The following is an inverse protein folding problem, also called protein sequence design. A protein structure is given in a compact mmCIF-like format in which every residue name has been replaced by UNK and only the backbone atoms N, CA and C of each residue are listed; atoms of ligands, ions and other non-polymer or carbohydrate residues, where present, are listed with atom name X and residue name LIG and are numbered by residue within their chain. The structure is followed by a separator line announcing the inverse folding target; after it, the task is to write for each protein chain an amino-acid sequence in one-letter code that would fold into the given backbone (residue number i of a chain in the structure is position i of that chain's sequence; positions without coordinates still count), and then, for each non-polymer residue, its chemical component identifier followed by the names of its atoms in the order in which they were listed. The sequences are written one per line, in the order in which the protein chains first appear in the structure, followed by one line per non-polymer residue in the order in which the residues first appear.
data_IF_899873584290
#
_entry.id   IF_899873584290
#
_cell.length_a   1.000
_cell.length_b   1.000
_cell.length_c   1.000
_cell.angle_alpha   90.00
_cell.angle_beta   90.00
_cell.angle_gamma   90.00
#
_symmetry.space_group_name_H-M   'P 1'
#
loop_
_entity.id
_entity.type
_entity.pdbx_description
1 polymer ?
#
# COMPACT_ATOMS: atom_id res chain seq x y z
N UNK A 1 73.51 -45.62 -14.08
CA UNK A 1 72.78 -44.65 -14.02
C UNK A 1 71.58 -44.51 -14.39
N UNK A 2 70.82 -45.64 -14.85
CA UNK A 2 69.30 -45.89 -14.62
C UNK A 2 68.78 -45.40 -13.57
N UNK A 3 68.88 -45.85 -12.55
CA UNK A 3 67.80 -45.72 -11.21
C UNK A 3 67.62 -44.22 -10.72
N UNK A 4 68.81 -43.29 -10.85
CA UNK A 4 68.66 -41.94 -10.44
C UNK A 4 67.90 -41.34 -11.04
N UNK A 5 67.67 -41.76 -12.42
CA UNK A 5 66.38 -40.67 -13.29
C UNK A 5 65.15 -41.14 -12.89
N UNK A 6 64.74 -42.40 -12.11
CA UNK A 6 63.45 -43.00 -12.16
C UNK A 6 63.09 -42.10 -10.71
N UNK A 7 64.02 -41.76 -9.72
CA UNK A 7 63.50 -41.38 -8.38
C UNK A 7 63.52 -40.15 -8.55
N UNK A 8 64.13 -39.43 -9.69
CA UNK A 8 64.08 -38.02 -9.80
C UNK A 8 62.27 -37.89 -10.59
N UNK A 9 62.23 -38.74 -11.03
CA UNK A 9 60.88 -38.58 -11.81
C UNK A 9 60.02 -38.80 -10.95
N UNK A 10 59.68 -39.18 -10.05
CA UNK A 10 58.86 -40.02 -8.93
C UNK A 10 58.96 -38.55 -7.75
N UNK A 11 59.81 -38.09 -7.74
CA UNK A 11 59.77 -36.91 -6.46
C UNK A 11 59.22 -35.60 -7.23
N UNK A 12 59.33 -35.56 -8.75
CA UNK A 12 58.81 -34.26 -9.31
C UNK A 12 57.31 -34.61 -9.75
N UNK A 13 56.73 -35.99 -9.34
CA UNK A 13 54.96 -36.29 -9.86
C UNK A 13 54.44 -36.17 -8.84
N UNK A 14 55.05 -36.65 -7.25
CA UNK A 14 54.79 -36.30 -6.11
C UNK A 14 54.71 -34.81 -5.44
N UNK A 15 55.74 -34.38 -6.39
CA UNK A 15 55.11 -32.33 -6.18
C UNK A 15 54.48 -32.02 -6.49
N UNK A 16 54.07 -32.22 -8.23
CA UNK A 16 53.00 -31.68 -8.89
C UNK A 16 51.55 -32.13 -8.30
N UNK A 17 51.81 -32.97 -7.68
CA UNK A 17 50.48 -33.65 -6.87
C UNK A 17 49.97 -32.84 -5.59
N UNK A 18 50.90 -32.73 -4.68
CA UNK A 18 50.79 -31.84 -3.87
C UNK A 18 51.18 -30.43 -4.51
N UNK A 19 51.28 -29.92 -5.54
CA UNK A 19 51.02 -28.27 -5.94
C UNK A 19 49.99 -27.97 -6.28
N UNK A 20 48.73 -29.37 -7.12
CA UNK A 20 47.95 -29.56 -7.58
C UNK A 20 46.77 -29.40 -6.47
N UNK A 21 46.96 -29.96 -5.06
CA UNK A 21 46.07 -30.72 -4.02
C UNK A 21 46.17 -28.96 -3.34
N UNK A 22 47.58 -28.21 -2.81
CA UNK A 22 47.72 -27.23 -2.12
C UNK A 22 46.71 -26.08 -2.73
N UNK A 23 46.78 -25.90 -4.48
CA UNK A 23 46.31 -25.04 -5.58
C UNK A 23 44.63 -25.49 -5.14
N UNK A 24 44.15 -26.45 -5.35
CA UNK A 24 42.69 -26.58 -5.06
C UNK A 24 42.21 -26.11 -3.82
N UNK A 25 42.87 -26.73 -2.52
CA UNK A 25 42.37 -26.31 -0.87
C UNK A 25 43.01 -24.62 -1.32
N UNK A 26 43.47 -24.05 -1.49
CA UNK A 26 43.54 -22.45 -1.64
C UNK A 26 42.34 -21.96 -2.15
N UNK A 27 41.88 -22.76 -3.19
CA UNK A 27 40.68 -22.08 -4.38
C UNK A 27 39.29 -22.24 -3.19
N UNK A 28 38.98 -23.24 -2.63
CA UNK A 28 38.62 -23.46 -1.53
C UNK A 28 38.06 -22.64 -0.71
N UNK A 29 39.48 -22.35 -0.18
CA UNK A 29 39.57 -21.07 0.88
C UNK A 29 39.24 -19.51 0.50
N UNK A 30 39.02 -19.58 -0.93
CA UNK A 30 38.94 -18.36 -1.42
C UNK A 30 37.31 -18.14 -1.45
N UNK A 31 37.18 -19.02 -2.32
CA UNK A 31 35.06 -19.15 -2.10
C UNK A 31 34.56 -19.22 -0.90
N UNK A 32 35.28 -19.55 0.29
CA UNK A 32 34.79 -19.87 1.35
C UNK A 32 34.63 -18.33 2.21
N UNK A 33 36.26 -17.19 2.07
CA UNK A 33 36.17 -16.07 1.99
C UNK A 33 35.09 -15.30 1.49
N UNK A 34 34.64 -15.30 -0.10
CA UNK A 34 34.02 -14.27 -0.61
C UNK A 34 32.52 -14.48 0.12
N UNK A 35 31.95 -16.04 0.56
CA UNK A 35 30.59 -16.49 1.01
C UNK A 35 30.68 -15.29 2.10
N UNK A 36 31.71 -15.83 2.70
CA UNK A 36 31.47 -15.02 4.02
C UNK A 36 31.58 -13.56 4.06
N UNK A 37 32.27 -13.12 3.16
CA UNK A 37 32.55 -11.55 2.77
C UNK A 37 31.30 -10.50 2.81
N UNK A 38 30.32 -11.62 1.42
CA UNK A 38 28.94 -11.38 1.41
C UNK A 38 28.08 -11.75 2.28
N UNK A 39 27.95 -12.51 3.22
CA UNK A 39 27.00 -12.54 4.48
C UNK A 39 27.09 -11.40 5.66
N UNK A 40 28.26 -10.95 5.70
CA UNK A 40 28.58 -9.79 6.28
C UNK A 40 28.61 -8.48 5.53
N UNK A 41 28.28 -8.42 4.53
CA UNK A 41 27.63 -7.40 3.82
C UNK A 41 25.64 -7.31 3.87
N UNK A 42 25.85 -8.26 3.68
CA UNK A 42 23.93 -8.52 3.58
C UNK A 42 23.38 -8.27 5.41
N UNK A 43 24.19 -9.00 6.10
CA UNK A 43 23.79 -8.87 7.60
C UNK A 43 24.05 -6.93 7.67
N UNK A 44 24.93 -6.41 7.21
CA UNK A 44 24.94 -5.05 7.89
C UNK A 44 23.37 -4.55 7.54
N UNK A 45 23.17 -4.65 5.68
CA UNK A 45 22.39 -4.13 4.71
C UNK A 45 20.97 -4.63 5.88
N UNK A 46 20.53 -5.47 6.57
CA UNK A 46 19.68 -6.18 6.95
C UNK A 46 19.36 -4.97 8.75
N UNK A 47 20.52 -5.03 9.06
CA UNK A 47 20.62 -3.93 10.29
C UNK A 47 20.38 -2.53 9.97
N UNK A 48 20.81 -1.96 8.80
CA UNK A 48 20.54 -0.61 8.81
C UNK A 48 19.12 -0.30 8.12
N UNK A 49 18.14 -1.19 7.45
CA UNK A 49 17.26 -1.32 6.89
C UNK A 49 16.07 -1.67 8.75
N UNK A 50 16.29 -2.38 9.44
CA UNK A 50 15.50 -2.40 10.30
C UNK A 50 15.75 -1.22 11.50
N UNK A 51 16.66 -0.30 11.64
CA UNK A 51 16.61 0.75 11.89
C UNK A 51 15.92 1.75 11.84
N UNK A 52 15.99 1.95 10.22
CA UNK A 52 15.17 3.00 9.26
C UNK A 52 13.56 2.47 9.75
N UNK A 53 12.83 1.10 9.59
CA UNK A 53 11.43 1.01 10.05
C UNK A 53 11.18 1.52 11.16
N UNK A 54 11.91 1.23 12.19
CA UNK A 54 11.78 1.42 13.59
C UNK A 54 11.52 3.10 14.05
N UNK A 55 12.33 3.67 13.40
CA UNK A 55 12.30 5.23 13.25
C UNK A 55 11.07 5.70 12.45
N UNK A 56 10.89 5.10 11.00
CA UNK A 56 8.93 5.06 10.57
C UNK A 56 8.22 4.78 11.57
N UNK A 57 7.82 3.58 12.51
CA UNK A 57 6.93 3.12 13.29
C UNK A 57 6.86 3.92 14.33
N UNK A 58 8.02 4.62 14.60
CA UNK A 58 7.51 5.66 15.87
C UNK A 58 7.02 6.60 15.29
N UNK A 59 7.47 7.40 14.41
CA UNK A 59 7.02 8.66 13.54
C UNK A 59 5.40 8.45 13.12
N UNK A 60 4.70 7.06 12.91
CA UNK A 60 3.35 6.81 12.66
C UNK A 60 2.51 6.52 13.83
N UNK A 61 3.15 6.48 14.65
CA UNK A 61 2.66 6.45 16.31
C UNK A 61 2.05 7.74 16.72
N UNK A 62 3.56 8.47 16.15
CA UNK A 62 3.11 9.93 16.72
C UNK A 62 2.01 10.59 15.67
N UNK A 63 1.73 10.73 14.57
CA UNK A 63 0.62 11.05 13.60
C UNK A 63 -0.63 10.38 13.92
N UNK A 64 -0.53 9.34 15.04
CA UNK A 64 -2.21 8.47 15.01
C UNK A 64 -2.86 8.59 16.13
N UNK A 65 -2.06 9.55 17.57
CA UNK A 65 -2.65 9.60 18.30
C UNK A 65 -3.07 11.09 18.94
N UNK A 66 -3.59 11.73 17.90
CA UNK A 66 -4.73 12.94 17.96
C UNK A 66 -5.85 12.62 16.95
N UNK A 67 -7.00 12.33 17.89
CA UNK A 67 -7.91 12.33 17.34
C UNK A 67 -8.26 13.81 16.57
N UNK A 68 -8.78 14.27 15.74
CA UNK A 68 -9.25 15.46 14.96
C UNK A 68 -9.54 16.13 15.92
N UNK A 69 -9.79 16.67 17.48
CA UNK A 69 -10.83 17.15 17.96
C UNK A 69 -11.29 18.36 17.99
N UNK A 70 -10.79 19.68 16.85
CA UNK A 70 -10.72 20.49 16.35
C UNK A 70 -11.97 20.72 15.09
N UNK A 71 -12.29 19.59 14.90
CA UNK A 71 -13.77 19.97 13.86
C UNK A 71 -14.61 20.06 14.42
N UNK A 72 -15.42 21.06 14.58
CA UNK A 72 -16.89 21.38 15.07
C UNK A 72 -17.45 20.23 15.31
N UNK A 73 -18.16 19.83 15.97
CA UNK A 73 -18.78 18.47 15.58
C UNK A 73 -19.72 18.65 14.93
N UNK A 74 -19.88 17.48 14.04
CA UNK A 74 -21.07 18.39 12.78
C UNK A 74 -22.17 18.47 13.29
N UNK A 75 -22.65 19.36 12.31
CA UNK A 75 -23.84 20.18 12.68
C UNK A 75 -24.84 19.49 12.19
N UNK A 76 -25.78 18.64 12.39
CA UNK A 76 -26.88 17.89 11.78
C UNK A 76 -27.30 18.29 10.84
N UNK A 77 -27.04 17.72 9.72
CA UNK A 77 -26.79 18.49 7.90
C UNK A 77 -25.47 19.09 7.45
N UNK A 78 -24.50 18.50 8.09
CA UNK A 78 -23.04 19.08 7.49
C UNK A 78 -22.55 18.01 6.93
N UNK A 79 -22.59 16.55 7.09
CA UNK A 79 -22.14 15.35 7.02
C UNK A 79 -22.87 15.41 5.98
N UNK A 80 -21.71 14.96 4.63
CA UNK A 80 -22.28 13.96 3.24
C UNK A 80 -21.93 12.70 3.26
N UNK A 81 -23.11 11.57 2.56
CA UNK A 81 -22.90 10.36 2.97
C UNK A 81 -22.03 9.82 2.70
N UNK A 82 -20.55 9.23 3.34
CA UNK A 82 -19.60 8.64 3.10
C UNK A 82 -19.58 7.57 1.56
N UNK A 83 -18.63 7.74 0.81
CA UNK A 83 -17.64 7.12 -0.01
C UNK A 83 -18.44 6.02 -0.25
N UNK A 84 -18.98 4.73 -0.68
CA UNK A 84 -19.09 3.75 -1.24
C UNK A 84 -20.64 3.27 0.11
N UNK A 85 -20.93 4.04 0.68
CA UNK A 85 -21.94 4.09 1.58
C UNK A 85 -23.36 3.50 0.59
N UNK A 86 -24.42 3.00 1.31
CA UNK A 86 -25.65 2.88 0.69
C UNK A 86 -26.43 3.95 1.20
N UNK A 87 -27.19 4.54 0.30
CA UNK A 87 -28.32 5.91 0.46
C UNK A 87 -29.78 5.13 -0.62
N UNK A 88 -30.49 6.18 0.10
CA UNK A 88 -31.56 6.18 -0.58
C UNK A 88 -31.87 7.32 -1.36
N UNK A 89 -32.26 7.06 -2.80
CA UNK A 89 -32.93 8.50 -3.64
C UNK A 89 -34.03 8.38 -4.12
N UNK A 90 -34.54 9.61 -4.24
CA UNK A 90 -36.25 9.11 -4.29
C UNK A 90 -36.41 10.06 -6.11
N UNK A 91 -36.59 8.79 -6.98
CA UNK A 91 -37.06 8.78 -8.42
C UNK A 91 -38.03 9.74 -8.52
N UNK A 92 -38.26 10.96 -8.93
CA UNK A 92 -39.53 11.66 -9.67
C UNK A 92 -40.30 10.85 -10.12
N UNK A 93 -40.48 10.33 -11.07
CA UNK A 93 -41.38 9.07 -11.77
C UNK A 93 -42.10 8.03 -11.09
N UNK A 94 -41.71 8.00 -9.70
CA UNK A 94 -41.87 6.86 -9.03
C UNK A 94 -42.38 6.34 -7.80
N UNK A 95 -42.57 8.00 -7.08
CA UNK A 95 -42.25 8.24 -5.33
C UNK A 95 -41.54 7.11 -4.72
N UNK A 96 -40.97 6.38 -5.39
CA UNK A 96 -40.16 4.76 -4.86
C UNK A 96 -38.82 5.33 -4.15
N UNK A 97 -38.59 5.78 -3.02
CA UNK A 97 -37.30 5.82 -2.99
C UNK A 97 -36.19 4.38 -3.30
N UNK A 98 -35.31 3.70 -3.75
CA UNK A 98 -34.40 3.19 -4.49
C UNK A 98 -32.95 3.71 -3.58
N UNK A 99 -32.92 1.93 -3.38
CA UNK A 99 -31.15 2.40 -2.93
C UNK A 99 -30.17 1.98 -4.04
N UNK A 100 -28.84 3.17 -3.80
CA UNK A 100 -27.75 3.64 -4.43
C UNK A 100 -26.62 3.30 -3.41
N UNK A 101 -25.85 3.31 -4.28
CA UNK A 101 -23.72 3.47 -3.40
C UNK A 101 -23.66 4.62 -3.75
N UNK A 102 -23.44 5.12 -3.09
CA UNK A 102 -22.39 6.45 -3.13
C UNK A 102 -21.20 5.92 -3.54
N UNK A 103 -20.69 6.61 -4.97
CA UNK A 103 -19.59 6.79 -5.72
C UNK A 103 -18.60 8.49 -6.07
N UNK A 104 -19.14 9.69 -5.86
CA UNK A 104 -18.61 10.91 -5.83
C UNK A 104 -19.51 12.04 -5.38
N UNK A 105 -19.00 13.14 -5.33
CA UNK A 105 -20.25 14.27 -5.21
C UNK A 105 -19.54 15.41 -6.43
N UNK A 106 -20.29 16.07 -6.92
CA UNK A 106 -19.54 17.31 -7.37
C UNK A 106 -20.49 18.33 -7.20
N UNK A 107 -20.07 20.10 -7.36
CA UNK A 107 -20.74 21.22 -6.98
C UNK A 107 -20.95 21.65 -8.31
N UNK A 108 -22.29 22.16 -8.47
CA UNK A 108 -22.36 22.97 -9.65
C UNK A 108 -22.47 24.15 -9.34
N UNK A 109 -22.25 25.46 -10.03
CA UNK A 109 -21.86 26.90 -9.31
C UNK A 109 -23.22 27.28 -9.50
N UNK A 110 -23.53 28.22 -8.64
CA UNK A 110 -24.25 29.41 -9.00
C UNK A 110 -24.45 29.56 -10.04
N UNK A 111 -25.09 29.64 -10.75
CA UNK A 111 -25.62 30.93 -11.98
C UNK A 111 -24.97 32.17 -11.41
N UNK A 112 -23.66 32.89 -12.25
CA UNK A 112 -24.04 34.36 -11.50
C UNK A 112 -24.38 35.53 -11.47
N UNK A 113 -25.46 35.42 -11.78
CA UNK A 113 -26.32 36.77 -12.14
C UNK A 113 -27.73 36.55 -11.37
N UNK A 114 -27.95 35.67 -10.43
CA UNK A 114 -28.72 35.67 -9.76
C UNK A 114 -28.49 35.33 -7.86
N UNK A 115 -27.50 35.15 -7.63
CA UNK A 115 -26.67 34.93 -5.93
C UNK A 115 -27.09 33.58 -5.92
N UNK A 116 -27.88 32.87 -6.75
CA UNK A 116 -27.77 31.52 -6.76
C UNK A 116 -26.81 30.22 -5.86
N UNK A 117 -27.45 29.93 -4.76
CA UNK A 117 -26.26 29.22 -4.25
C UNK A 117 -25.52 28.05 -4.96
N UNK A 118 -24.61 27.31 -4.78
CA UNK A 118 -23.78 26.55 -5.53
C UNK A 118 -24.74 25.39 -4.94
N UNK A 119 -24.82 24.40 -6.02
CA UNK A 119 -25.36 23.47 -5.55
C UNK A 119 -24.98 22.21 -5.39
N UNK A 120 -24.70 21.11 -4.45
CA UNK A 120 -23.82 19.77 -4.15
C UNK A 120 -24.92 18.70 -4.81
N UNK A 121 -24.61 18.27 -5.67
CA UNK A 121 -24.69 16.59 -6.05
C UNK A 121 -24.00 16.11 -5.61
N UNK A 122 -24.83 14.31 -5.23
CA UNK A 122 -24.12 12.95 -4.98
C UNK A 122 -24.42 12.37 -6.16
N UNK A 123 -23.05 11.97 -6.82
CA UNK A 123 -23.13 10.55 -7.90
C UNK A 123 -23.27 9.61 -7.18
N UNK A 124 -24.07 8.60 -7.71
CA UNK A 124 -24.20 6.95 -7.13
C UNK A 124 -24.29 5.63 -7.86
N UNK A 125 -24.47 4.78 -7.68
CA UNK A 125 -24.67 3.82 -8.96
C UNK A 125 -25.69 2.77 -8.42
N UNK A 126 -26.35 2.41 -9.04
CA UNK A 126 -27.56 1.35 -8.46
C UNK A 126 -26.69 -0.03 -8.80
N UNK A 127 -27.91 -0.97 -8.36
CA UNK A 127 -27.30 -2.53 -7.98
C UNK A 127 -26.37 -2.96 -9.85
N UNK A 128 -27.01 -2.23 -10.34
CA UNK A 128 -26.54 -2.81 -11.93
C UNK A 128 -25.61 -2.10 -12.39
N UNK A 129 -25.03 -1.24 -11.56
CA UNK A 129 -23.92 -0.17 -11.72
C UNK A 129 -24.31 0.76 -12.89
N UNK A 130 -25.56 1.39 -12.69
CA UNK A 130 -26.10 2.41 -13.86
C UNK A 130 -25.79 4.00 -13.01
N UNK A 131 -25.07 4.34 -13.41
CA UNK A 131 -24.70 5.85 -12.93
C UNK A 131 -26.04 7.02 -13.12
N UNK A 132 -25.95 7.56 -11.58
CA UNK A 132 -27.07 8.14 -11.69
C UNK A 132 -26.34 9.65 -10.54
N UNK A 133 -27.19 11.04 -10.56
CA UNK A 133 -27.05 12.05 -9.76
C UNK A 133 -28.22 12.77 -9.15
N UNK A 134 -27.74 13.21 -8.19
CA UNK A 134 -29.04 13.43 -7.09
C UNK A 134 -28.87 14.95 -6.37
N UNK A 135 -29.95 15.24 -6.08
CA UNK A 135 -29.02 16.62 -5.51
C UNK A 135 -28.92 16.30 -3.63
N UNK A 136 -28.56 16.73 -2.97
CA UNK A 136 -27.81 16.33 -1.46
C UNK A 136 -29.10 16.26 -1.06
N UNK A 137 -30.15 17.08 -0.91
CA UNK A 137 -31.98 17.26 0.06
C UNK A 137 -32.67 16.05 -0.66
N UNK A 138 -31.93 15.61 -1.90
CA UNK A 138 -32.95 14.29 -2.42
C UNK A 138 -32.25 12.85 -1.94
N UNK A 139 -30.85 13.30 -0.93
CA UNK A 139 -30.62 11.64 -0.62
C UNK A 139 -30.53 11.52 0.95
N UNK A 140 -31.55 10.34 1.00
CA UNK A 140 -31.54 9.84 2.58
C UNK A 140 -30.07 8.43 3.07
N UNK A 141 -30.10 9.00 4.34
CA UNK A 141 -28.86 8.27 5.03
C UNK A 141 -29.68 7.27 5.59
N UNK A 142 -30.41 7.23 6.45
CA UNK A 142 -31.31 6.56 7.05
C UNK A 142 -32.97 6.63 6.51
N UNK A 143 -33.35 5.02 6.97
CA UNK A 143 -34.37 4.97 7.17
C UNK A 143 -35.36 5.90 8.52
N UNK A 144 -35.43 6.59 8.38
CA UNK A 144 -36.49 7.73 8.66
C UNK A 144 -37.87 7.47 7.78
N UNK A 145 -38.44 6.38 8.80
CA UNK A 145 -39.77 5.89 8.52
C UNK A 145 -40.22 7.56 9.12
N UNK A 146 -40.52 8.58 8.39
CA UNK A 146 -40.83 9.14 8.13
C UNK A 146 -42.60 8.73 7.45
N UNK A 147 -43.29 8.11 8.09
CA UNK A 147 -44.55 8.17 8.28
C UNK A 147 -45.20 8.95 7.17
N UNK A 148 -45.76 8.98 6.10
CA UNK A 148 -47.13 10.10 5.36
C UNK A 148 -47.55 10.20 6.40
N UNK A 149 -47.68 11.35 6.81
CA UNK A 149 -48.90 11.78 7.79
C UNK A 149 -48.77 13.13 6.77
#
# INVERSE_FOLDING_TARGET
MSESKSNLDLQMAMLNETLKTTQSALESLIKLAESGIRTLQVTKSISDLSEQIEKLSSSIKMLSTEPLTHALDPVEGDILPPLGSLVYIELASAKKRQKVTVVGYYVWPGLKDQGSHPRVFVRVKDEQGTPNARLLKDVFWDEEEKAAA
#
